data_IF_766047567277
#
_entry.id   IF_766047567277
#
_cell.length_a   1.000
_cell.length_b   1.000
_cell.length_c   1.000
_cell.angle_alpha   90.00
_cell.angle_beta   90.00
_cell.angle_gamma   90.00
#
_symmetry.space_group_name_H-M   'P 1'
#
loop_
_entity.id
_entity.type
_entity.pdbx_description
1 polymer ?
#
# COMPACT_ATOMS: atom_id res chain seq x y z
N UNK A 1 -7.57 -25.24 2.04
CA UNK A 1 -8.16 -23.64 1.72
C UNK A 1 -8.02 -22.81 3.25
N UNK A 2 -7.34 -21.84 2.81
CA UNK A 2 -7.31 -20.37 3.42
C UNK A 2 -8.35 -19.30 3.12
N UNK A 3 -8.67 -19.22 4.35
CA UNK A 3 -10.16 -17.75 4.51
C UNK A 3 -10.14 -16.86 4.96
N UNK A 4 -9.65 -15.91 4.45
CA UNK A 4 -9.81 -14.40 5.31
C UNK A 4 -11.10 -13.73 5.60
N UNK A 5 -11.53 -13.42 6.62
CA UNK A 5 -12.56 -12.70 7.20
C UNK A 5 -12.53 -11.17 7.93
N UNK A 6 -13.51 -10.68 7.17
CA UNK A 6 -13.32 -9.04 7.73
C UNK A 6 -11.94 -8.62 8.05
N UNK A 7 -11.98 -8.14 6.53
CA UNK A 7 -10.34 -7.10 6.78
C UNK A 7 -10.80 -5.97 6.65
N UNK A 8 -10.64 -5.22 7.23
CA UNK A 8 -10.60 -3.46 7.36
C UNK A 8 -9.51 -3.14 6.79
N UNK A 9 -9.44 -1.88 6.21
CA UNK A 9 -8.05 -0.88 5.75
C UNK A 9 -8.71 0.06 5.78
N UNK A 10 -7.63 1.13 7.13
CA UNK A 10 -8.23 2.22 7.30
C UNK A 10 -7.07 3.42 6.43
N UNK A 11 -6.84 4.24 6.19
CA UNK A 11 -6.08 5.34 5.73
C UNK A 11 -6.39 6.71 6.67
N UNK A 12 -5.32 7.30 7.08
CA UNK A 12 -5.21 8.19 7.64
C UNK A 12 -4.27 9.45 7.03
N UNK A 13 -4.33 10.90 7.03
CA UNK A 13 -2.87 11.32 6.09
C UNK A 13 -3.56 12.87 6.46
N UNK A 14 -2.29 13.25 7.25
CA UNK A 14 -2.22 14.88 8.06
C UNK A 14 -1.10 15.68 7.44
N UNK A 15 -1.51 17.01 7.23
CA UNK A 15 -0.12 17.79 6.54
C UNK A 15 0.82 18.26 8.14
N UNK A 16 1.93 18.09 7.49
CA UNK A 16 2.64 18.30 8.52
C UNK A 16 2.76 19.79 8.54
N UNK A 17 3.07 20.20 10.08
CA UNK A 17 3.14 21.75 10.43
C UNK A 17 3.92 23.12 9.12
N UNK A 18 4.68 22.11 8.68
CA UNK A 18 5.75 23.08 7.72
C UNK A 18 4.82 23.64 6.36
N UNK A 19 3.38 23.03 6.09
CA UNK A 19 2.93 22.68 5.43
C UNK A 19 3.40 22.51 3.82
N UNK A 20 4.27 21.43 4.06
CA UNK A 20 5.18 21.04 2.64
C UNK A 20 4.83 19.65 2.92
N UNK A 21 5.55 18.59 3.75
CA UNK A 21 5.25 17.57 3.99
C UNK A 21 3.70 16.63 4.23
N UNK A 22 3.69 15.52 3.97
CA UNK A 22 2.52 14.87 3.89
C UNK A 22 2.59 13.50 4.77
N UNK A 23 2.20 13.21 6.05
CA UNK A 23 2.38 11.82 6.55
C UNK A 23 1.39 11.28 6.48
N UNK A 24 1.47 9.42 6.11
CA UNK A 24 0.36 8.82 5.91
C UNK A 24 0.56 7.84 6.85
N UNK A 25 -0.76 7.10 7.31
CA UNK A 25 -0.84 5.91 7.97
C UNK A 25 -1.62 5.01 7.25
N UNK A 26 -1.22 3.88 7.25
CA UNK A 26 -2.52 2.92 6.48
C UNK A 26 -2.51 1.35 7.93
N UNK A 27 -3.75 1.61 8.45
CA UNK A 27 -3.52 0.60 8.98
C UNK A 27 -4.79 -0.56 8.51
N UNK A 28 -3.68 -1.82 8.47
CA UNK A 28 -4.47 -2.69 8.00
C UNK A 28 -4.97 -3.71 9.45
N UNK A 29 -6.07 -4.17 9.21
CA UNK A 29 -6.91 -5.02 10.26
C UNK A 29 -7.20 -6.41 9.64
N UNK A 30 -7.21 -7.66 10.31
CA UNK A 30 -7.91 -8.69 9.60
C UNK A 30 -8.93 -9.48 11.30
N UNK A 31 -10.08 -9.78 10.96
CA UNK A 31 -11.00 -10.14 12.09
C UNK A 31 -10.49 -11.98 12.36
N UNK A 32 -10.39 -12.55 11.07
CA UNK A 32 -10.15 -13.86 11.26
C UNK A 32 -9.40 -14.37 10.01
N UNK A 33 -8.02 -15.24 10.47
CA UNK A 33 -7.82 -15.96 9.42
C UNK A 33 -7.86 -17.66 9.72
N UNK A 34 -8.89 -18.28 8.68
CA UNK A 34 -9.22 -19.57 8.68
C UNK A 34 -8.32 -20.67 7.94
N UNK A 35 -7.72 -21.78 8.24
CA UNK A 35 -7.26 -22.55 7.34
C UNK A 35 -7.52 -23.95 7.51
N UNK A 36 -8.41 -24.68 6.67
CA UNK A 36 -8.75 -25.68 6.58
C UNK A 36 -9.99 -25.89 7.98
N UNK A 37 -10.93 -24.75 7.88
CA UNK A 37 -11.93 -24.43 8.84
C UNK A 37 -11.13 -24.44 10.24
N UNK A 38 -9.94 -24.20 10.84
CA UNK A 38 -9.23 -23.93 11.98
C UNK A 38 -9.10 -22.42 11.83
N UNK A 39 -9.29 -22.01 12.76
CA UNK A 39 -9.44 -19.99 13.12
C UNK A 39 -7.97 -20.31 13.78
N UNK A 40 -6.84 -19.51 13.19
CA UNK A 40 -5.29 -19.17 13.27
C UNK A 40 -5.51 -17.38 14.08
N UNK A 41 -6.89 -16.98 14.24
CA UNK A 41 -6.53 -15.47 14.66
C UNK A 41 -6.81 -14.91 13.97
N UNK A 42 -6.19 -13.18 14.52
CA UNK A 42 -6.73 -11.98 14.16
C UNK A 42 -5.18 -11.29 14.25
N UNK A 43 -5.22 -10.53 12.82
CA UNK A 43 -3.90 -10.08 12.76
C UNK A 43 -3.90 -8.44 12.27
N UNK A 44 -3.27 -7.59 12.79
CA UNK A 44 -2.99 -5.74 12.86
C UNK A 44 -1.43 -5.51 12.41
N UNK A 45 -1.79 -4.65 11.31
CA UNK A 45 -0.65 -4.48 10.66
C UNK A 45 -0.76 -2.61 10.72
N UNK A 46 0.25 -1.92 10.82
CA UNK A 46 0.23 -0.76 10.62
C UNK A 46 1.39 -0.27 9.88
N UNK A 47 1.44 0.42 8.79
CA UNK A 47 2.33 1.13 7.91
C UNK A 47 2.25 2.56 7.93
N UNK A 48 3.23 3.25 8.32
CA UNK A 48 3.61 4.75 8.64
C UNK A 48 4.47 5.25 7.52
N UNK A 49 3.47 6.17 7.14
CA UNK A 49 4.92 6.56 5.42
C UNK A 49 4.77 8.30 5.89
N UNK A 50 6.05 8.89 6.66
CA UNK A 50 6.20 10.38 6.68
C UNK A 50 6.53 10.86 6.13
N UNK A 51 6.85 12.15 6.19
CA UNK A 51 7.69 13.10 5.44
C UNK A 51 7.65 13.65 3.91
N UNK A 52 6.20 12.71 3.49
CA UNK A 52 6.51 13.00 1.81
C UNK A 52 6.60 14.08 1.22
N UNK A 53 6.80 14.43 0.73
CA UNK A 53 7.42 15.91 0.11
C UNK A 53 6.51 16.04 -0.85
N UNK A 54 4.94 17.43 -0.81
CA UNK A 54 4.66 17.05 -1.57
C UNK A 54 4.05 17.24 -3.42
N UNK A 55 5.56 18.68 -3.04
CA UNK A 55 5.71 18.38 -4.28
C UNK A 55 6.33 16.78 -5.24
N UNK A 56 6.84 16.01 -4.66
CA UNK A 56 7.88 14.86 -4.67
C UNK A 56 5.93 14.03 -4.89
N UNK A 57 4.79 13.50 -3.98
CA UNK A 57 4.04 13.26 -4.45
C UNK A 57 3.26 13.88 -5.51
N UNK A 58 3.23 14.84 -6.09
CA UNK A 58 2.73 15.45 -7.09
C UNK A 58 3.51 14.66 -8.53
N UNK A 59 4.99 14.90 -8.32
CA UNK A 59 5.16 14.45 -9.63
C UNK A 59 5.25 12.86 -9.46
N UNK A 60 5.28 11.89 -8.84
CA UNK A 60 4.71 10.91 -8.45
C UNK A 60 3.74 10.78 -9.37
N UNK A 61 2.29 11.50 -8.77
CA UNK A 61 1.17 10.97 -9.46
C UNK A 61 1.11 11.31 -11.06
N UNK A 62 1.90 12.62 -11.19
CA UNK A 62 1.48 12.81 -12.56
C UNK A 62 2.62 11.51 -13.32
N UNK A 63 3.79 10.91 -13.19
CA UNK A 63 4.61 10.25 -13.68
C UNK A 63 3.63 8.87 -13.58
N UNK A 64 3.03 8.15 -12.89
CA UNK A 64 2.53 7.18 -12.83
C UNK A 64 1.31 7.30 -13.74
N UNK A 65 0.10 8.62 -13.49
CA UNK A 65 -0.74 8.55 -14.33
C UNK A 65 -0.43 8.68 -15.85
N UNK A 66 0.24 9.41 -15.94
CA UNK A 66 1.26 9.34 -17.79
C UNK A 66 1.42 8.28 -18.39
N UNK A 67 2.20 7.40 -17.47
CA UNK A 67 2.69 5.75 -18.25
C UNK A 67 1.22 5.01 -17.88
N UNK A 68 0.68 4.78 -17.18
CA UNK A 68 -0.76 4.15 -16.85
C UNK A 68 -1.84 4.60 -18.01
N UNK A 69 -1.79 6.15 -18.74
CA UNK A 69 -2.41 6.36 -19.39
C UNK A 69 -1.98 6.05 -21.13
N UNK A 70 -0.63 6.06 -20.85
CA UNK A 70 0.29 6.03 -22.14
C UNK A 70 0.11 4.29 -22.17
N UNK A 71 -0.43 3.34 -20.79
CA UNK A 71 -0.14 1.96 -21.57
C UNK A 71 -1.95 1.10 -21.88
N UNK A 72 -3.03 2.23 -21.52
CA UNK A 72 -4.13 2.52 -21.91
C UNK A 72 -4.41 2.57 -23.36
N UNK A 73 -3.39 3.09 -23.85
CA UNK A 73 -3.62 3.74 -25.73
C UNK A 73 -2.87 2.65 -26.32
N UNK A 74 -2.32 1.57 -25.56
CA UNK A 74 -1.48 0.49 -26.50
C UNK A 74 -2.58 -0.56 -26.95
N UNK A 75 -2.95 -0.62 -28.04
CA UNK A 75 -3.75 -1.82 -28.18
C UNK A 75 -3.54 -2.92 -27.57
N UNK A 76 -2.50 -3.68 -27.64
CA UNK A 76 -1.47 -5.07 -27.29
C UNK A 76 -1.79 -4.88 -25.50
N UNK A 77 -1.68 -3.95 -25.00
CA UNK A 77 -1.39 -3.64 -23.46
C UNK A 77 -2.79 -3.98 -22.94
N UNK A 78 -4.01 -3.19 -23.59
CA UNK A 78 -5.29 -3.38 -23.32
C UNK A 78 -6.13 -4.32 -23.80
N UNK A 79 -5.46 -5.37 -24.56
CA UNK A 79 -6.17 -6.41 -24.79
C UNK A 79 -5.19 -7.51 -23.95
N UNK A 80 -4.29 -7.86 -23.08
CA UNK A 80 -3.53 -8.55 -22.75
C UNK A 80 -3.52 -8.09 -20.99
N UNK A 81 -4.49 -8.55 -20.14
CA UNK A 81 -4.69 -7.84 -18.87
C UNK A 81 -3.75 -8.52 -17.91
N UNK A 82 -2.72 -9.59 -17.94
CA UNK A 82 -1.24 -10.14 -17.78
C UNK A 82 -0.36 -8.53 -17.89
N UNK A 83 -0.35 -8.32 -19.24
CA UNK A 83 1.09 -7.40 -19.63
C UNK A 83 0.76 -6.06 -19.10
N UNK A 84 -0.82 -5.76 -18.83
CA UNK A 84 -1.05 -4.86 -18.30
C UNK A 84 -0.33 -4.26 -16.86
N UNK A 85 -1.28 -5.20 -15.86
CA UNK A 85 -0.51 -5.67 -14.42
C UNK A 85 0.94 -5.97 -14.43
N UNK A 86 1.74 -6.40 -15.02
CA UNK A 86 3.00 -6.27 -15.44
C UNK A 86 3.52 -4.54 -16.13
N UNK A 87 2.85 -3.74 -16.53
CA UNK A 87 3.89 -2.80 -17.18
C UNK A 87 3.28 -1.19 -16.23
N UNK A 88 1.71 -1.52 -15.54
CA UNK A 88 1.16 -0.74 -14.38
C UNK A 88 2.25 -0.89 -12.96
N UNK A 89 2.31 -2.14 -13.00
CA UNK A 89 3.71 -2.93 -11.69
C UNK A 89 4.83 -1.78 -12.36
N UNK A 90 5.96 -2.05 -13.04
CA UNK A 90 6.67 -1.46 -13.43
C UNK A 90 6.82 0.39 -14.12
N UNK A 91 5.85 0.84 -14.28
CA UNK A 91 5.05 2.17 -13.84
C UNK A 91 5.54 2.67 -12.84
N UNK A 92 4.65 1.89 -11.67
CA UNK A 92 4.87 2.30 -10.60
C UNK A 92 6.27 2.49 -10.00
N UNK A 93 6.73 1.26 -9.67
CA UNK A 93 8.48 1.03 -9.64
C UNK A 93 9.14 2.19 -10.53
N UNK A 94 8.96 2.41 -11.06
CA UNK A 94 9.95 3.76 -11.93
C UNK A 94 9.74 5.28 -11.56
N UNK A 95 8.42 5.16 -11.23
CA UNK A 95 8.15 6.63 -10.55
C UNK A 95 8.08 6.90 -8.94
N UNK A 96 8.51 5.32 -7.92
CA UNK A 96 8.70 5.34 -6.87
C UNK A 96 9.92 6.03 -6.05
N UNK A 97 10.99 6.05 -7.17
CA UNK A 97 12.11 7.16 -7.34
C UNK A 97 11.90 8.40 -6.31
N UNK A 98 10.89 8.65 -7.39
CA UNK A 98 10.47 10.59 -7.19
C UNK A 98 9.99 10.61 -5.99
N UNK A 99 9.26 9.84 -5.11
CA UNK A 99 8.75 9.68 -3.83
C UNK A 99 9.89 9.66 -2.94
N UNK A 100 10.65 8.67 -3.13
CA UNK A 100 12.03 8.62 -2.60
C UNK A 100 13.36 9.33 -2.02
N UNK A 101 13.12 10.58 -3.15
CA UNK A 101 14.09 12.14 -3.74
C UNK A 101 13.44 12.77 -2.16
N UNK A 102 12.45 12.90 -1.68
CA UNK A 102 11.62 13.69 -0.05
C UNK A 102 12.57 12.83 0.88
N UNK A 103 13.22 12.17 0.92
CA UNK A 103 13.43 11.31 1.99
C UNK A 103 12.20 11.04 2.62
N UNK A 104 11.64 10.56 2.21
CA UNK A 104 10.24 9.76 3.35
C UNK A 104 10.82 8.89 4.20
N UNK A 105 10.25 8.91 5.65
CA UNK A 105 10.77 8.06 7.11
C UNK A 105 8.99 6.96 6.67
N UNK A 106 9.99 5.46 5.84
CA UNK A 106 8.89 4.56 6.49
C UNK A 106 8.87 3.70 7.66
N UNK A 107 7.89 3.93 8.26
CA UNK A 107 8.04 2.96 9.64
C UNK A 107 6.89 1.98 9.51
N UNK A 108 7.27 0.94 9.62
CA UNK A 108 6.41 -0.56 9.93
C UNK A 108 6.53 -0.72 11.37
N UNK A 109 4.88 -0.64 12.02
CA UNK A 109 4.47 -1.32 13.20
C UNK A 109 4.89 -2.41 13.15
N UNK A 110 5.21 -3.11 14.18
CA UNK A 110 5.36 -4.84 14.73
C UNK A 110 3.83 -5.36 14.51
N UNK A 111 3.68 -6.62 13.66
CA UNK A 111 2.61 -7.46 13.41
C UNK A 111 2.12 -7.84 14.84
N UNK A 112 0.94 -7.60 14.75
CA UNK A 112 0.29 -7.78 16.01
C UNK A 112 -0.48 -9.12 15.49
N UNK A 113 -0.22 -10.05 15.87
CA UNK A 113 -0.96 -11.23 15.44
C UNK A 113 -1.54 -12.38 17.19
N UNK A 114 -3.13 -12.19 16.85
CA UNK A 114 -3.91 -12.75 18.50
C UNK A 114 -4.34 -14.08 17.93
N UNK A 115 -3.85 -15.38 18.46
CA UNK A 115 -4.25 -16.05 18.52
C UNK A 115 -5.75 -16.38 19.20
N UNK A 116 -6.58 -17.33 19.30
CA UNK A 116 -7.91 -17.85 19.85
C UNK A 116 -7.61 -18.41 21.09
N UNK A 117 -6.07 -19.05 21.12
CA UNK A 117 -5.68 -19.46 22.63
C UNK A 117 -5.33 -18.65 22.94
N UNK A 118 -5.05 -17.57 22.95
CA UNK A 118 -4.80 -16.34 23.94
C UNK A 118 -3.16 -15.73 24.10
N UNK A 119 -2.19 -16.54 23.03
CA UNK A 119 -0.72 -16.45 23.57
C UNK A 119 -0.74 -15.57 22.26
N UNK A 120 -0.39 -13.51 22.46
CA UNK A 120 0.70 -13.25 21.50
C UNK A 120 1.73 -13.49 20.97
N UNK A 121 2.04 -13.30 19.93
CA UNK A 121 3.47 -13.12 18.69
C UNK A 121 3.76 -12.23 18.46
#
# INVERSE_FOLDING_TARGET
MAVLEGMEIAGKSDLVNDGKTINSQLDYSLNSLKVQNQDLGSGKLTLKVGQIDGEAWHQFSQQYHAQTQALLNQPDVAQNPELYQQKVTEAFFSALPVLLKGDPVLTLAPLSWKTPKGKPR
#
